data_IF_221352889911
#
_entry.id   IF_221352889911
#
_cell.length_a   1.000
_cell.length_b   1.000
_cell.length_c   1.000
_cell.angle_alpha   90.00
_cell.angle_beta   90.00
_cell.angle_gamma   90.00
#
_symmetry.space_group_name_H-M   'P 1'
#
loop_
_entity.id
_entity.type
_entity.pdbx_description
1 polymer ?
#
# COMPACT_ATOMS: atom_id res chain seq x y z
N UNK A 1 -53.77 60.94 24.80
CA UNK A 1 -52.48 59.86 24.46
C UNK A 1 -52.85 58.53 24.40
N UNK A 2 -52.10 57.89 23.49
CA UNK A 2 -51.93 56.50 22.73
C UNK A 2 -52.72 55.31 23.27
N UNK A 3 -52.95 54.09 22.91
CA UNK A 3 -52.95 54.01 21.16
C UNK A 3 -53.72 52.60 21.03
N UNK A 4 -54.52 52.34 19.92
CA UNK A 4 -55.26 51.20 19.50
C UNK A 4 -53.86 50.14 19.25
N UNK A 5 -54.66 48.84 19.80
CA UNK A 5 -53.81 47.59 19.62
C UNK A 5 -54.83 46.71 19.04
N UNK A 6 -54.86 46.90 17.56
CA UNK A 6 -55.14 45.68 16.31
C UNK A 6 -53.76 44.21 16.76
N UNK A 7 -54.88 43.62 16.79
CA UNK A 7 -53.94 41.83 16.73
C UNK A 7 -54.31 41.44 15.48
N UNK A 8 -52.96 41.25 15.00
CA UNK A 8 -52.28 40.67 13.61
C UNK A 8 -51.77 39.53 13.78
N UNK A 9 -52.69 38.35 13.43
CA UNK A 9 -51.75 37.01 12.96
C UNK A 9 -51.11 36.89 12.19
N UNK A 10 -50.20 36.64 12.03
CA UNK A 10 -48.85 36.71 10.88
C UNK A 10 -47.98 35.16 11.11
N UNK A 11 -48.52 34.32 9.89
CA UNK A 11 -48.12 32.99 9.90
C UNK A 11 -46.60 32.75 9.28
N UNK A 12 -45.75 32.53 10.62
CA UNK A 12 -44.43 31.94 10.04
C UNK A 12 -44.19 31.15 8.63
N UNK A 13 -44.00 31.53 8.06
CA UNK A 13 -43.69 30.00 6.98
C UNK A 13 -41.83 29.80 6.93
N UNK A 14 -41.52 29.20 7.83
CA UNK A 14 -40.13 28.26 7.89
C UNK A 14 -39.67 28.14 5.78
N UNK A 15 -39.13 28.50 5.69
CA UNK A 15 -38.13 28.16 4.51
C UNK A 15 -37.07 27.18 5.25
N UNK A 16 -37.30 26.10 4.35
CA UNK A 16 -36.02 25.12 4.75
C UNK A 16 -34.96 25.20 4.39
N UNK A 17 -33.98 26.11 4.39
CA UNK A 17 -32.62 26.39 3.86
C UNK A 17 -31.77 24.29 3.92
N UNK A 18 -31.76 24.07 2.72
CA UNK A 18 -30.09 23.17 2.82
C UNK A 18 -29.19 23.68 2.63
N UNK A 19 -28.45 23.58 3.90
CA UNK A 19 -27.57 23.41 4.31
C UNK A 19 -26.62 22.30 3.60
N UNK A 20 -25.80 22.31 1.85
CA UNK A 20 -25.28 21.22 2.30
C UNK A 20 -23.84 21.63 3.20
N UNK A 21 -24.01 20.76 4.02
CA UNK A 21 -22.60 20.32 4.99
C UNK A 21 -21.77 19.59 3.82
N UNK A 22 -20.67 20.63 3.21
CA UNK A 22 -19.32 19.60 2.43
C UNK A 22 -18.20 19.03 3.47
N UNK A 23 -18.85 18.28 3.68
CA UNK A 23 -17.86 17.40 4.58
C UNK A 23 -16.55 17.70 3.72
N UNK A 24 -15.38 18.58 4.10
CA UNK A 24 -14.01 19.00 4.16
C UNK A 24 -13.50 17.87 4.23
N UNK A 25 -13.05 16.92 3.48
CA UNK A 25 -11.86 16.07 3.91
C UNK A 25 -11.14 16.79 4.31
N UNK A 26 -10.51 16.46 5.99
CA UNK A 26 -9.83 17.19 6.59
C UNK A 26 -8.27 16.58 5.76
N UNK A 27 -7.69 17.47 5.17
CA UNK A 27 -6.50 17.50 4.63
C UNK A 27 -5.19 17.03 5.24
N UNK A 28 -4.70 15.85 5.60
CA UNK A 28 -4.00 15.72 6.61
C UNK A 28 -2.96 16.42 6.62
N UNK A 29 -2.80 17.39 7.75
CA UNK A 29 -1.85 18.66 7.89
C UNK A 29 -0.68 17.86 7.29
N UNK A 30 -0.10 19.04 6.38
CA UNK A 30 0.79 18.43 6.01
C UNK A 30 2.05 19.11 6.90
N UNK A 31 3.35 18.35 6.73
CA UNK A 31 4.70 18.61 7.70
C UNK A 31 5.20 20.53 7.56
N UNK A 32 5.34 21.49 8.43
CA UNK A 32 5.07 22.53 8.41
C UNK A 32 6.62 22.77 8.84
N UNK A 33 7.90 22.27 8.43
CA UNK A 33 9.07 21.69 8.41
C UNK A 33 10.09 21.86 7.22
N UNK A 34 9.46 21.87 6.06
CA UNK A 34 10.14 21.45 4.99
C UNK A 34 10.44 22.59 4.14
N UNK A 35 10.36 23.98 4.49
CA UNK A 35 10.77 24.88 3.70
C UNK A 35 12.05 24.80 3.67
N UNK A 36 12.57 25.14 2.22
CA UNK A 36 13.95 25.30 1.28
C UNK A 36 14.12 24.09 2.20
N UNK A 37 13.88 23.05 1.37
CA UNK A 37 14.21 21.60 1.66
C UNK A 37 13.69 20.64 -0.15
N UNK A 38 15.03 20.60 -0.64
CA UNK A 38 15.23 20.09 -2.01
C UNK A 38 14.31 19.23 -1.97
N UNK A 39 13.74 17.99 -0.81
CA UNK A 39 13.19 16.98 -1.70
C UNK A 39 11.65 17.24 -0.80
N UNK A 40 11.78 18.52 -0.76
CA UNK A 40 10.06 18.94 -0.23
C UNK A 40 8.94 18.19 -0.85
N UNK A 41 8.69 18.04 -2.02
CA UNK A 41 7.69 17.80 -2.67
C UNK A 41 7.46 16.29 -2.66
N UNK A 42 8.74 15.48 -2.69
CA UNK A 42 9.09 13.87 -2.59
C UNK A 42 8.19 13.76 -1.37
N UNK A 43 8.93 14.42 -0.02
CA UNK A 43 8.46 13.99 1.07
C UNK A 43 6.98 14.19 1.14
N UNK A 44 6.32 15.11 0.72
CA UNK A 44 4.91 15.82 0.27
C UNK A 44 3.93 14.25 -0.30
N UNK A 45 4.65 14.25 -1.36
CA UNK A 45 4.07 13.27 -2.15
C UNK A 45 4.14 11.78 -1.49
N UNK A 46 5.25 11.29 -1.09
CA UNK A 46 5.06 10.08 -0.27
C UNK A 46 4.20 10.30 1.40
N UNK A 47 3.88 10.99 1.73
CA UNK A 47 3.00 11.36 3.02
C UNK A 47 1.17 11.46 2.38
N UNK A 48 1.62 11.97 1.03
CA UNK A 48 0.10 11.78 0.42
C UNK A 48 -0.59 10.58 0.25
N UNK A 49 0.91 9.61 -0.30
CA UNK A 49 0.51 8.52 -0.77
C UNK A 49 0.39 7.39 0.36
N UNK A 50 0.43 7.86 1.93
CA UNK A 50 0.63 6.98 3.04
C UNK A 50 1.48 6.31 3.28
N UNK A 51 2.19 6.27 1.99
CA UNK A 51 3.98 5.66 2.32
C UNK A 51 4.82 6.13 3.44
N UNK A 52 5.12 7.26 3.92
CA UNK A 52 5.91 7.74 4.94
C UNK A 52 5.14 8.86 6.22
N UNK A 53 5.42 8.49 7.22
CA UNK A 53 4.73 9.34 7.99
C UNK A 53 6.02 10.50 8.80
N UNK A 54 5.59 11.40 9.64
CA UNK A 54 6.33 12.33 10.44
C UNK A 54 7.15 11.61 11.41
N UNK A 55 7.80 12.47 12.41
CA UNK A 55 8.03 12.22 13.54
C UNK A 55 6.93 12.77 14.72
N UNK A 56 6.26 13.59 14.30
CA UNK A 56 4.38 13.71 14.65
C UNK A 56 3.77 14.26 13.39
N UNK A 57 2.74 14.47 13.69
CA UNK A 57 1.36 14.85 12.77
C UNK A 57 1.43 16.07 11.83
N UNK A 58 2.47 16.68 12.30
CA UNK A 58 2.82 18.31 11.59
C UNK A 58 4.41 18.18 11.66
N UNK A 59 5.06 17.71 11.78
CA UNK A 59 7.03 17.48 12.24
C UNK A 59 7.37 16.06 10.97
N UNK A 60 8.41 16.49 10.05
CA UNK A 60 9.16 15.54 9.73
C UNK A 60 10.49 15.26 9.64
N UNK A 61 10.89 16.48 10.26
CA UNK A 61 12.39 16.26 11.00
C UNK A 61 13.39 16.23 10.05
N UNK A 62 13.24 16.79 8.72
CA UNK A 62 14.11 16.38 7.34
C UNK A 62 16.13 16.45 7.91
N UNK A 63 16.10 17.51 8.55
CA UNK A 63 17.46 17.41 8.74
C UNK A 63 18.15 15.75 9.87
N UNK A 64 17.07 15.58 10.67
CA UNK A 64 17.25 14.34 11.60
C UNK A 64 18.40 13.32 11.03
N UNK A 65 19.23 13.00 11.70
CA UNK A 65 20.20 11.98 10.85
C UNK A 65 19.24 10.58 11.40
N UNK A 66 19.32 9.70 10.62
CA UNK A 66 18.78 8.60 11.06
C UNK A 66 19.19 7.70 11.76
N UNK A 67 18.97 6.74 12.37
CA UNK A 67 19.42 5.69 13.20
C UNK A 67 19.27 4.50 12.29
N UNK A 68 20.12 3.59 12.26
CA UNK A 68 19.55 1.79 11.59
C UNK A 68 17.98 1.82 11.58
N UNK A 69 17.58 1.54 12.83
CA UNK A 69 16.08 1.52 13.47
C UNK A 69 15.06 2.66 12.84
N UNK A 70 15.36 3.50 12.43
CA UNK A 70 14.91 4.32 11.78
C UNK A 70 14.69 4.11 10.12
N UNK A 71 15.89 3.96 9.63
CA UNK A 71 15.91 3.73 8.29
C UNK A 71 15.02 2.39 7.56
N UNK A 72 15.44 1.30 8.52
CA UNK A 72 14.72 -0.05 8.17
C UNK A 72 12.97 0.45 8.49
N UNK A 73 12.70 0.69 9.33
CA UNK A 73 11.13 1.30 9.66
C UNK A 73 10.80 2.04 8.33
N UNK A 74 11.13 3.24 7.85
CA UNK A 74 11.20 4.12 6.51
C UNK A 74 11.07 2.97 5.17
N UNK A 75 12.27 2.02 5.56
CA UNK A 75 11.96 1.20 4.09
C UNK A 75 10.75 0.24 4.31
N UNK A 76 10.58 0.04 5.28
CA UNK A 76 9.63 -1.46 5.58
C UNK A 76 8.12 -0.61 5.28
N UNK A 77 7.93 0.57 5.30
CA UNK A 77 6.77 1.20 5.65
C UNK A 77 6.36 1.97 3.94
N UNK A 78 7.48 2.30 3.18
CA UNK A 78 7.31 2.89 2.39
C UNK A 78 7.30 1.74 1.10
N UNK A 79 7.48 0.48 1.58
CA UNK A 79 7.29 -0.95 0.65
C UNK A 79 6.62 -1.59 0.91
N UNK A 80 5.44 -0.72 1.98
CA UNK A 80 4.19 -1.68 2.67
C UNK A 80 4.42 -2.91 3.03
N UNK A 81 5.61 -3.59 3.08
CA UNK A 81 5.86 -4.63 4.12
C UNK A 81 5.61 -5.28 5.21
N UNK A 82 4.52 -6.28 4.92
CA UNK A 82 3.97 -6.85 6.24
C UNK A 82 4.01 -8.59 6.60
N UNK A 83 3.11 -8.85 7.18
CA UNK A 83 3.43 -10.50 7.28
C UNK A 83 2.24 -11.41 7.01
N UNK A 84 1.26 -10.72 6.64
CA UNK A 84 -0.24 -11.04 6.69
C UNK A 84 -0.12 -12.34 5.81
N UNK A 85 0.55 -12.76 5.24
CA UNK A 85 0.95 -13.76 4.30
C UNK A 85 1.85 -14.72 5.23
N UNK A 86 2.19 -14.44 6.09
CA UNK A 86 3.21 -15.93 7.08
C UNK A 86 2.98 -15.90 8.55
N UNK A 87 2.65 -17.09 8.08
CA UNK A 87 2.37 -18.12 9.36
C UNK A 87 3.34 -18.83 10.36
N UNK A 88 3.63 -18.39 11.32
CA UNK A 88 4.27 -18.91 12.27
C UNK A 88 4.23 -19.47 13.45
N UNK A 89 4.82 -20.71 13.50
CA UNK A 89 4.99 -21.87 14.76
C UNK A 89 4.72 -21.58 16.01
N UNK A 90 5.86 -20.30 16.42
CA UNK A 90 5.62 -19.71 17.33
C UNK A 90 5.75 -18.24 16.98
N UNK A 91 5.48 -17.04 17.96
CA UNK A 91 6.06 -15.60 17.66
C UNK A 91 7.23 -15.55 17.63
N UNK A 92 7.59 -14.70 16.22
CA UNK A 92 8.92 -14.47 16.06
C UNK A 92 9.10 -13.11 17.03
N UNK A 93 10.40 -13.41 17.06
CA UNK A 93 11.31 -11.86 17.99
C UNK A 93 12.35 -11.36 17.12
N UNK A 94 12.22 -9.95 17.35
CA UNK A 94 13.39 -8.95 16.73
C UNK A 94 15.03 -9.81 16.66
N UNK A 95 14.97 -10.25 18.54
CA UNK A 95 16.70 -10.68 18.40
C UNK A 95 16.45 -12.37 18.12
N UNK A 96 15.99 -13.18 17.35
CA UNK A 96 15.74 -14.14 16.68
C UNK A 96 16.38 -14.39 15.45
N UNK A 97 16.54 -12.96 15.09
CA UNK A 97 16.94 -12.26 13.78
C UNK A 97 18.23 -11.74 13.85
N UNK A 98 18.47 -10.90 15.14
CA UNK A 98 19.46 -9.50 15.44
C UNK A 98 19.54 -9.59 16.80
N UNK A 99 20.86 -10.38 17.32
CA UNK A 99 21.17 -10.47 18.72
C UNK A 99 21.08 -9.01 19.32
N UNK A 100 21.26 -8.09 18.79
CA UNK A 100 21.41 -6.82 19.50
C UNK A 100 20.09 -6.25 19.64
N UNK A 101 19.13 -6.78 18.60
CA UNK A 101 17.62 -5.85 19.01
C UNK A 101 16.84 -6.54 20.62
N UNK A 102 15.99 -5.17 20.82
CA UNK A 102 15.13 -5.28 22.09
C UNK A 102 13.93 -6.10 21.48
N UNK A 103 12.98 -7.13 21.85
CA UNK A 103 12.40 -7.59 21.26
C UNK A 103 10.94 -6.81 21.46
N UNK A 104 10.89 -5.82 22.77
CA UNK A 104 9.46 -5.01 22.86
C UNK A 104 9.67 -3.64 22.77
N UNK A 105 11.07 -3.49 21.90
CA UNK A 105 11.38 -1.99 21.32
C UNK A 105 10.50 -1.84 20.19
N UNK A 106 10.30 0.13 19.89
CA UNK A 106 9.19 0.48 18.78
C UNK A 106 9.74 -0.46 17.40
N UNK A 107 10.80 -0.80 16.98
CA UNK A 107 11.41 -1.15 15.85
C UNK A 107 11.10 -2.33 15.91
N UNK A 108 10.95 -3.08 16.59
CA UNK A 108 10.87 -4.92 16.57
C UNK A 108 10.29 -5.48 15.67
N UNK A 109 9.07 -4.56 15.73
CA UNK A 109 7.95 -5.14 14.28
C UNK A 109 8.66 -4.79 12.66
N UNK A 110 9.38 -3.92 13.08
CA UNK A 110 9.84 -3.67 11.70
C UNK A 110 11.18 -4.66 10.80
N UNK A 111 12.07 -4.83 12.37
CA UNK A 111 13.12 -5.57 12.05
C UNK A 111 12.36 -7.06 11.64
N UNK A 112 11.30 -7.39 11.95
CA UNK A 112 10.95 -9.18 12.01
C UNK A 112 10.49 -8.98 10.47
N UNK A 113 9.64 -7.97 10.08
CA UNK A 113 8.88 -7.67 8.99
C UNK A 113 10.49 -7.50 7.65
N UNK A 114 11.30 -6.61 7.71
CA UNK A 114 12.02 -7.16 7.10
C UNK A 114 13.03 -8.07 7.09
N UNK A 115 13.32 -8.92 7.66
CA UNK A 115 13.81 -10.23 8.27
C UNK A 115 13.39 -10.95 6.94
N UNK A 116 11.84 -11.54 7.51
CA UNK A 116 10.60 -12.23 7.11
C UNK A 116 10.53 -12.01 5.82
N UNK A 117 10.91 -10.65 5.10
CA UNK A 117 10.70 -10.42 3.39
C UNK A 117 12.45 -10.36 3.10
N UNK A 118 12.86 -10.80 3.75
CA UNK A 118 14.12 -11.52 2.91
C UNK A 118 15.10 -9.96 2.68
N UNK A 119 15.15 -9.29 3.71
CA UNK A 119 15.86 -8.03 3.25
C UNK A 119 17.30 -8.26 3.75
N UNK A 120 18.46 -7.97 3.28
CA UNK A 120 20.21 -7.92 3.91
C UNK A 120 20.28 -7.03 4.87
N UNK A 121 19.97 -7.66 6.00
CA UNK A 121 20.88 -6.63 6.95
C UNK A 121 21.40 -7.17 7.66
N UNK A 122 22.79 -6.26 8.08
CA UNK A 122 23.55 -6.68 9.17
C UNK A 122 23.19 -7.90 10.39
N UNK A 123 23.89 -8.98 10.39
CA UNK A 123 23.52 -9.72 11.49
C UNK A 123 23.68 -9.13 13.23
N UNK A 124 24.92 -8.22 13.17
CA UNK A 124 25.45 -7.79 13.91
C UNK A 124 24.87 -5.84 14.42
N UNK A 125 23.88 -5.58 13.52
CA UNK A 125 23.24 -4.86 12.90
C UNK A 125 22.83 -4.12 14.67
N UNK A 126 23.08 -2.97 15.10
CA UNK A 126 22.84 -2.11 16.31
C UNK A 126 21.82 -0.85 16.04
N UNK A 127 20.59 -1.26 16.26
CA UNK A 127 19.28 -0.22 16.29
C UNK A 127 19.43 1.29 16.64
N UNK A 128 20.34 1.38 17.29
CA UNK A 128 20.73 2.71 17.91
C UNK A 128 22.24 3.56 16.96
N UNK A 129 22.56 2.92 16.12
CA UNK A 129 23.35 2.94 15.75
C UNK A 129 23.15 4.61 14.10
N UNK A 130 23.87 5.24 14.16
CA UNK A 130 23.58 6.37 12.94
C UNK A 130 24.15 5.78 11.79
N UNK A 131 22.91 5.93 10.74
CA UNK A 131 23.20 5.28 9.35
C UNK A 131 23.70 5.73 8.46
N UNK A 132 25.03 5.26 7.59
CA UNK A 132 25.21 5.81 6.54
C UNK A 132 25.06 5.99 5.66
N UNK A 133 24.82 7.09 4.26
CA UNK A 133 24.28 6.70 3.23
C UNK A 133 24.44 5.44 2.36
N UNK A 134 25.60 5.33 2.48
CA UNK A 134 25.74 3.64 1.46
C UNK A 134 24.99 2.50 2.30
N UNK A 135 24.86 2.73 3.71
CA UNK A 135 24.14 1.26 4.30
C UNK A 135 22.62 1.26 3.88
N UNK A 136 22.31 2.81 4.27
CA UNK A 136 20.59 2.71 3.61
C UNK A 136 20.60 2.62 2.21
N UNK A 137 21.17 3.05 1.45
CA UNK A 137 21.27 3.14 -0.27
C UNK A 137 21.02 1.31 -0.39
N UNK A 138 22.15 0.75 0.38
CA UNK A 138 22.28 -0.52 0.33
C UNK A 138 21.09 -1.53 0.63
N UNK A 139 20.99 -1.07 1.47
CA UNK A 139 19.41 -1.81 2.17
C UNK A 139 18.25 -1.70 1.51
N UNK A 140 17.79 -0.33 1.18
CA UNK A 140 17.03 0.12 -0.14
C UNK A 140 16.81 -0.79 -1.34
N UNK A 141 17.88 -0.70 -2.09
CA UNK A 141 18.13 -1.65 -3.27
C UNK A 141 17.88 -2.70 -3.26
N UNK A 142 18.78 -3.48 -2.00
CA UNK A 142 18.17 -4.59 -1.42
C UNK A 142 16.99 -4.86 -1.74
N UNK A 143 16.21 -4.24 -1.15
CA UNK A 143 14.85 -4.16 -0.70
C UNK A 143 14.02 -4.29 -1.98
N UNK A 144 13.89 -3.28 -2.38
CA UNK A 144 12.99 -2.80 -3.88
C UNK A 144 13.56 -4.15 -5.22
N UNK A 145 14.47 -5.00 -4.92
CA UNK A 145 14.96 -5.76 -6.11
C UNK A 145 14.34 -7.32 -5.03
N UNK A 146 14.24 -7.60 -3.68
CA UNK A 146 13.65 -8.62 -3.36
C UNK A 146 12.16 -8.70 -3.43
N UNK A 147 11.61 -7.75 -3.35
CA UNK A 147 10.52 -7.12 -3.17
C UNK A 147 9.42 -7.07 -4.63
N UNK A 148 10.65 -6.49 -5.43
CA UNK A 148 9.97 -5.73 -6.78
C UNK A 148 9.52 -6.14 -8.11
N UNK A 149 10.50 -7.59 -7.83
CA UNK A 149 10.91 -8.50 -9.15
C UNK A 149 11.37 -8.04 -10.35
N UNK A 150 12.31 -6.98 -10.27
CA UNK A 150 12.67 -5.81 -11.25
C UNK A 150 13.18 -7.07 -12.85
N UNK A 151 13.08 -6.63 -13.61
CA UNK A 151 13.69 -7.23 -14.69
C UNK A 151 15.16 -7.42 -14.71
N UNK A 152 16.36 -8.17 -14.84
CA UNK A 152 17.90 -8.50 -14.39
C UNK A 152 18.06 -6.93 -15.82
N UNK A 153 18.63 -6.26 -15.17
CA UNK A 153 19.46 -4.94 -16.14
C UNK A 153 20.97 -5.17 -16.42
N UNK A 154 21.60 -4.78 -17.39
CA UNK A 154 23.04 -4.77 -17.53
C UNK A 154 23.51 -3.69 -16.44
N UNK A 155 23.90 -3.59 -15.63
CA UNK A 155 24.82 -2.15 -15.22
C UNK A 155 25.82 -1.49 -15.51
N UNK A 156 25.24 -0.43 -16.36
CA UNK A 156 26.49 0.52 -16.92
C UNK A 156 27.60 0.74 -15.75
N UNK A 157 28.49 1.00 -15.64
CA UNK A 157 29.49 1.07 -15.27
C UNK A 157 29.53 2.71 -14.95
N UNK A 158 29.55 3.03 -13.93
CA UNK A 158 29.72 4.40 -13.52
C UNK A 158 30.79 4.52 -12.79
N UNK A 159 31.52 5.91 -13.30
CA UNK A 159 32.55 6.35 -12.68
C UNK A 159 32.55 7.01 -10.89
N UNK A 160 33.10 6.52 -10.39
CA UNK A 160 32.59 7.59 -8.65
C UNK A 160 34.11 7.74 -8.44
N UNK A 161 34.27 9.29 -8.18
CA UNK A 161 35.12 9.55 -7.21
C UNK A 161 35.45 9.23 -6.39
N UNK A 162 35.07 8.55 -5.32
CA UNK A 162 35.51 8.15 -3.96
C UNK A 162 35.08 6.84 -3.28
N UNK A 163 35.27 5.82 -4.83
CA UNK A 163 34.63 4.48 -4.57
C UNK A 163 35.33 3.79 -3.49
N UNK A 164 36.92 4.30 -4.20
CA UNK A 164 37.66 3.74 -2.61
C UNK A 164 37.07 3.54 -1.03
N UNK A 165 35.99 4.73 -0.94
CA UNK A 165 35.82 4.64 0.11
C UNK A 165 34.19 3.68 0.91
N UNK A 166 33.55 3.16 -0.89
CA UNK A 166 32.58 2.31 -0.81
C UNK A 166 33.08 1.29 0.43
N UNK A 167 31.87 -0.02 1.14
CA UNK A 167 32.12 -0.89 1.71
C UNK A 167 31.95 -1.87 0.42
N UNK A 168 33.11 -2.73 0.06
CA UNK A 168 32.65 -4.03 -1.20
C UNK A 168 31.77 -4.33 -1.19
N UNK A 169 30.69 -4.93 0.30
CA UNK A 169 29.57 -5.27 0.13
C UNK A 169 28.82 -4.53 -0.76
N UNK A 170 28.77 -3.17 -0.63
CA UNK A 170 27.72 -2.41 -0.99
C UNK A 170 27.96 -1.93 -2.42
N UNK A 171 28.77 -2.37 -2.82
CA UNK A 171 29.51 -1.66 -4.23
C UNK A 171 28.37 -1.79 -5.29
N UNK A 172 27.95 -2.84 -5.39
CA UNK A 172 27.49 -3.46 -6.27
C UNK A 172 26.09 -2.77 -6.19
N UNK A 173 25.76 -2.66 -4.72
CA UNK A 173 24.02 -1.88 -4.44
C UNK A 173 24.20 -0.26 -5.05
N UNK A 174 25.38 0.38 -4.70
CA UNK A 174 25.71 1.34 -4.93
C UNK A 174 25.11 1.68 -6.14
N UNK A 175 25.70 1.43 -7.53
CA UNK A 175 26.11 0.96 -8.66
C UNK A 175 24.95 0.99 -9.38
N UNK A 176 23.80 -0.02 -8.98
CA UNK A 176 22.65 -0.03 -9.31
C UNK A 176 21.77 1.19 -9.10
N UNK A 177 21.66 1.61 -7.93
CA UNK A 177 20.97 2.85 -7.48
C UNK A 177 21.88 4.07 -8.31
N UNK A 178 22.40 4.03 -8.75
CA UNK A 178 22.81 5.07 -9.44
C UNK A 178 22.04 4.75 -11.07
N UNK A 179 22.69 3.45 -11.51
CA UNK A 179 21.88 2.93 -12.64
C UNK A 179 20.69 3.07 -12.77
N UNK A 180 19.54 2.76 -11.60
CA UNK A 180 17.81 2.96 -11.10
C UNK A 180 18.05 4.59 -11.23
N UNK A 181 18.84 5.96 -11.11
CA UNK A 181 18.54 7.07 -10.82
C UNK A 181 17.94 7.19 -9.12
N UNK A 182 18.18 6.09 -8.25
CA UNK A 182 17.59 6.34 -6.98
C UNK A 182 18.14 7.38 -6.48
N UNK A 183 20.01 7.22 -6.60
CA UNK A 183 20.84 8.28 -6.44
C UNK A 183 21.57 8.90 -7.51
N UNK A 184 22.50 10.19 -7.03
CA UNK A 184 22.91 11.15 -8.20
C UNK A 184 24.09 11.34 -7.50
N UNK A 185 25.51 11.38 -8.34
CA UNK A 185 27.04 11.81 -7.92
C UNK A 185 26.23 13.52 -7.15
N UNK A 186 27.02 13.49 -6.49
CA UNK A 186 27.55 15.16 -6.34
C UNK A 186 28.45 15.55 -7.84
N UNK A 187 28.20 17.21 -7.51
CA UNK A 187 29.06 18.01 -9.23
C UNK A 187 30.16 17.60 -8.88
N UNK A 188 30.72 16.80 -7.35
CA UNK A 188 32.48 16.58 -7.55
C UNK A 188 32.08 15.16 -7.75
N UNK A 189 31.70 14.21 -8.49
CA UNK A 189 31.47 13.09 -8.91
C UNK A 189 31.44 11.97 -7.66
N UNK A 190 31.35 12.51 -6.12
CA UNK A 190 30.98 11.83 -5.54
C UNK A 190 29.88 11.09 -5.01
N UNK A 191 29.72 10.38 -4.26
CA UNK A 191 28.58 9.55 -3.48
C UNK A 191 29.15 9.98 -2.24
N UNK A 192 30.00 10.04 -1.57
CA UNK A 192 30.18 10.21 -0.20
C UNK A 192 29.60 9.60 0.71
N UNK A 193 30.19 8.12 0.73
CA UNK A 193 29.44 6.73 1.34
C UNK A 193 29.15 7.08 3.00
N UNK A 194 30.81 7.42 3.64
CA UNK A 194 30.74 7.16 4.76
C UNK A 194 30.14 8.13 5.59
N UNK A 195 29.39 9.72 5.18
CA UNK A 195 28.84 10.45 5.29
C UNK A 195 27.15 9.49 6.20
N UNK A 196 26.51 10.30 7.44
CA UNK A 196 25.31 9.97 7.85
C UNK A 196 24.35 10.26 6.72
N UNK A 197 23.36 9.70 6.67
CA UNK A 197 21.91 10.10 5.86
C UNK A 197 21.28 10.79 6.64
N UNK A 198 20.79 12.05 6.29
CA UNK A 198 19.40 12.41 6.92
C UNK A 198 18.05 11.99 6.50
N UNK A 199 17.02 12.56 7.14
CA UNK A 199 15.70 11.78 6.98
C UNK A 199 15.38 12.31 5.77
N UNK A 200 15.61 13.53 5.11
CA UNK A 200 15.19 14.12 3.71
C UNK A 200 15.62 13.13 3.04
N UNK A 201 17.23 13.10 2.52
CA UNK A 201 17.69 12.28 1.86
C UNK A 201 17.36 11.15 1.33
N UNK A 202 17.05 10.06 2.89
CA UNK A 202 16.34 8.59 3.00
C UNK A 202 15.31 8.76 2.27
N UNK A 203 13.99 10.08 2.63
CA UNK A 203 13.14 9.76 1.57
C UNK A 203 13.23 10.37 0.16
N UNK A 204 13.74 11.14 -0.37
CA UNK A 204 14.25 11.08 -1.47
C UNK A 204 14.72 9.75 -2.05
N UNK A 205 15.75 9.48 -1.66
CA UNK A 205 15.89 7.36 -2.04
C UNK A 205 14.73 6.96 -2.51
N UNK A 206 13.84 7.46 -0.98
CA UNK A 206 12.63 5.81 -1.18
C UNK A 206 11.72 6.35 -2.45
N UNK A 207 11.42 7.82 -2.39
CA UNK A 207 10.54 8.23 -3.59
C UNK A 207 10.97 7.90 -4.93
N UNK A 208 12.39 7.94 -5.28
CA UNK A 208 12.55 7.53 -6.15
C UNK A 208 12.97 6.17 -7.03
N UNK A 209 13.27 5.66 -5.75
CA UNK A 209 13.39 3.69 -5.44
C UNK A 209 11.50 3.86 -6.22
N UNK A 210 10.51 4.38 -5.29
CA UNK A 210 9.37 3.77 -5.68
C UNK A 210 8.50 4.30 -6.90
N UNK A 211 9.41 5.21 -7.52
CA UNK A 211 9.29 5.60 -9.03
C UNK A 211 9.77 4.57 -10.19
N UNK A 212 11.12 4.34 -9.57
CA UNK A 212 11.86 2.95 -10.69
C UNK A 212 11.19 1.97 -10.52
N UNK A 213 10.48 1.59 -9.52
CA UNK A 213 9.30 0.23 -9.20
C UNK A 213 8.33 0.44 -9.92
N UNK A 214 7.59 1.66 -10.07
CA UNK A 214 6.77 1.98 -10.90
C UNK A 214 6.82 2.03 -12.53
N UNK A 215 8.01 3.00 -12.53
CA UNK A 215 8.02 2.39 -14.06
C UNK A 215 8.70 1.04 -14.98
N UNK A 216 9.11 0.36 -14.00
CA UNK A 216 9.48 -0.96 -14.17
C UNK A 216 9.40 -1.90 -13.25
N UNK A 217 7.89 -1.75 -12.92
CA UNK A 217 6.92 -3.26 -12.66
C UNK A 217 6.83 -4.04 -13.50
N UNK A 218 7.44 -6.00 -13.33
CA UNK A 218 7.04 -6.45 -14.35
C UNK A 218 6.12 -6.42 -15.31
N UNK A 219 6.38 -6.04 -16.80
CA UNK A 219 5.33 -6.22 -17.30
C UNK A 219 4.00 -7.30 -17.04
N UNK A 220 2.99 -6.84 -16.15
CA UNK A 220 1.87 -7.60 -16.01
C UNK A 220 1.22 -8.32 -17.62
N UNK A 221 1.58 -9.46 -18.00
CA UNK A 221 1.47 -9.94 -19.02
C UNK A 221 -0.38 -10.05 -18.54
N UNK A 222 -1.03 -8.67 -19.44
CA UNK A 222 -2.60 -8.56 -18.83
C UNK A 222 -3.28 -9.60 -19.27
N UNK A 223 -2.90 -10.65 -19.88
CA UNK A 223 -3.39 -11.77 -20.28
C UNK A 223 -2.68 -13.09 -19.81
N UNK A 224 -2.00 -12.53 -18.48
CA UNK A 224 -1.27 -13.93 -17.78
C UNK A 224 -1.95 -13.88 -16.70
N UNK A 225 -2.55 -15.50 -16.68
CA UNK A 225 -3.60 -16.14 -15.41
C UNK A 225 -2.99 -15.15 -14.35
N UNK A 226 -3.74 -14.91 -13.34
CA UNK A 226 -4.06 -14.27 -11.96
C UNK A 226 -3.69 -15.44 -11.15
N UNK A 227 -2.57 -15.53 -10.44
CA UNK A 227 -3.06 -16.49 -9.26
C UNK A 227 -3.48 -16.13 -7.94
N UNK A 228 -3.46 -17.26 -7.42
CA UNK A 228 -4.14 -17.06 -5.75
C UNK A 228 -3.58 -15.72 -4.86
N UNK A 229 -2.27 -15.87 -4.87
CA UNK A 229 -1.52 -14.64 -4.27
C UNK A 229 -1.41 -13.48 -4.71
N UNK A 230 -1.62 -12.90 -5.97
CA UNK A 230 -1.84 -12.11 -6.93
C UNK A 230 -3.06 -11.60 -6.30
N UNK A 231 -4.46 -12.36 -6.67
CA UNK A 231 -5.46 -12.05 -6.45
C UNK A 231 -6.03 -11.96 -4.75
N UNK A 232 -5.62 -12.02 -4.00
CA UNK A 232 -5.78 -11.91 -2.86
C UNK A 232 -5.06 -10.39 -2.39
N UNK A 233 -3.66 -10.27 -2.77
CA UNK A 233 -3.12 -9.04 -2.82
C UNK A 233 -4.14 -7.88 -3.31
N UNK A 234 -4.28 -8.27 -4.77
CA UNK A 234 -4.99 -6.81 -5.05
C UNK A 234 -6.63 -6.84 -4.84
N UNK A 235 -7.32 -7.88 -3.76
CA UNK A 235 -8.33 -7.15 -3.56
C UNK A 235 -7.93 -6.61 -2.27
N UNK A 236 -6.69 -7.39 -1.51
CA UNK A 236 -6.43 -6.53 0.35
C UNK A 236 -6.30 -4.87 0.03
N UNK A 237 -5.49 -4.63 -1.41
CA UNK A 237 -5.11 -3.05 -1.60
C UNK A 237 -6.30 -2.59 -1.95
N UNK A 238 -7.17 -3.25 -2.26
CA UNK A 238 -8.67 -2.13 -3.26
C UNK A 238 -9.61 -2.13 -1.72
N UNK A 239 -9.33 -2.75 -0.79
CA UNK A 239 -10.40 -3.07 0.24
C UNK A 239 -10.34 -2.74 1.53
N UNK A 240 -9.32 -3.06 1.67
CA UNK A 240 -8.44 -3.03 3.09
C UNK A 240 -8.80 -4.73 3.78
N UNK A 241 -9.35 -5.16 3.50
CA UNK A 241 -10.08 -6.76 3.86
C UNK A 241 -9.05 -7.89 2.97
N UNK A 242 -8.38 -8.30 4.28
CA UNK A 242 -7.68 -9.64 3.27
C UNK A 242 -8.50 -11.21 3.17
N UNK A 243 -8.86 -11.43 2.40
CA UNK A 243 -9.67 -12.51 2.02
C UNK A 243 -8.91 -13.94 2.71
N UNK A 244 -9.77 -14.79 3.43
CA UNK A 244 -8.80 -15.61 3.71
C UNK A 244 -8.47 -16.84 3.13
N UNK A 245 -7.50 -17.45 3.32
CA UNK A 245 -6.80 -18.19 2.67
C UNK A 245 -7.25 -19.78 3.21
N UNK A 246 -7.55 -20.67 2.42
CA UNK A 246 -7.73 -21.77 3.14
C UNK A 246 -6.17 -22.45 2.81
N UNK A 247 -5.93 -23.20 3.77
CA UNK A 247 -4.94 -24.21 3.96
C UNK A 247 -4.25 -25.01 2.97
N UNK A 248 -5.29 -25.43 2.04
CA UNK A 248 -4.92 -26.12 0.87
C UNK A 248 -4.69 -26.05 -0.69
N UNK A 249 -4.91 -24.05 -0.61
CA UNK A 249 -4.86 -23.72 -1.77
C UNK A 249 -3.36 -23.87 -2.43
N UNK A 250 -2.90 -23.96 -3.43
CA UNK A 250 -1.28 -23.57 -3.93
C UNK A 250 -1.33 -22.03 -4.53
N UNK A 251 -0.76 -21.62 -3.44
CA UNK A 251 -0.96 -19.60 -3.57
C UNK A 251 -0.57 -19.40 -4.87
N UNK A 252 0.43 -20.54 -6.09
CA UNK A 252 0.69 -20.04 -7.39
C UNK A 252 -0.51 -20.48 -8.19
N UNK A 253 -0.89 -21.14 -7.96
CA UNK A 253 -2.45 -21.65 -8.84
C UNK A 253 -3.43 -20.66 -9.39
N UNK A 254 -3.42 -20.62 -10.95
CA UNK A 254 -4.41 -19.44 -11.33
C UNK A 254 -5.73 -19.51 -10.61
N UNK A 255 -6.22 -18.71 -10.59
CA UNK A 255 -7.76 -18.39 -9.80
C UNK A 255 -8.85 -18.47 -10.66
N UNK A 256 -9.76 -19.25 -10.48
CA UNK A 256 -11.01 -19.27 -11.71
C UNK A 256 -11.59 -18.02 -11.39
N UNK A 257 -12.66 -17.55 -11.94
CA UNK A 257 -13.58 -16.30 -12.39
C UNK A 257 -14.27 -16.64 -10.76
N UNK A 258 -14.98 -17.37 -10.96
CA UNK A 258 -16.03 -17.83 -9.64
C UNK A 258 -15.32 -17.46 -8.20
N UNK A 259 -14.07 -18.42 -8.04
CA UNK A 259 -13.15 -18.12 -6.72
C UNK A 259 -12.85 -16.69 -6.29
N UNK A 260 -12.41 -16.02 -7.49
CA UNK A 260 -12.13 -14.81 -7.16
C UNK A 260 -13.48 -13.81 -7.53
N UNK A 261 -14.42 -14.09 -7.64
CA UNK A 261 -15.19 -13.10 -7.49
C UNK A 261 -16.21 -13.49 -6.30
N UNK A 262 -16.24 -14.40 -5.79
CA UNK A 262 -16.41 -15.06 -4.56
C UNK A 262 -15.36 -14.37 -3.40
N UNK A 263 -14.42 -14.54 -3.61
CA UNK A 263 -13.49 -13.45 -2.60
C UNK A 263 -13.56 -11.79 -2.95
N UNK A 264 -13.68 -11.34 -3.98
CA UNK A 264 -14.07 -10.20 -4.01
C UNK A 264 -15.34 -9.36 -3.27
N UNK A 265 -16.24 -10.13 -3.82
CA UNK A 265 -17.65 -9.81 -3.20
C UNK A 265 -17.42 -9.80 -1.93
N UNK A 266 -17.13 -10.85 -0.93
CA UNK A 266 -17.28 -11.00 0.35
C UNK A 266 -16.01 -10.00 1.42
N UNK A 267 -15.22 -9.58 0.90
CA UNK A 267 -14.53 -8.60 1.24
C UNK A 267 -14.78 -7.28 0.76
N UNK A 268 -15.57 -7.11 -0.33
CA UNK A 268 -16.98 -6.01 -0.74
C UNK A 268 -17.58 -5.50 1.03
N UNK A 269 -18.69 -6.42 0.50
CA UNK A 269 -19.67 -6.49 1.56
C UNK A 269 -18.84 -6.25 3.30
N UNK A 270 -17.60 -6.91 3.54
CA UNK A 270 -17.14 -6.40 5.05
C UNK A 270 -16.51 -4.94 4.83
N UNK A 271 -15.82 -4.81 4.52
CA UNK A 271 -14.99 -3.16 3.78
C UNK A 271 -16.57 -2.48 4.40
N UNK A 272 -17.68 -2.54 3.60
CA UNK A 272 -18.24 -1.82 3.10
C UNK A 272 -20.50 -1.98 4.03
N UNK A 273 -19.67 -2.88 4.89
CA UNK A 273 -20.80 -3.04 6.09
C UNK A 273 -22.18 -3.40 5.06
N UNK A 274 -22.07 -3.72 3.97
CA UNK A 274 -23.24 -3.67 2.99
C UNK A 274 -23.91 -4.60 3.42
N UNK A 275 -25.62 -3.96 3.38
CA UNK A 275 -26.96 -4.63 4.04
C UNK A 275 -27.32 -6.01 3.45
N UNK A 276 -28.06 -7.33 3.39
CA UNK A 276 -28.24 -8.15 2.83
C UNK A 276 -29.32 -7.91 1.97
N UNK A 277 -29.19 -7.77 0.79
CA UNK A 277 -29.75 -7.15 -0.54
C UNK A 277 -30.73 -8.46 -0.87
N UNK A 278 -32.30 -8.49 -1.01
CA UNK A 278 -32.95 -9.36 -1.90
C UNK A 278 -32.36 -9.31 -3.30
N UNK A 279 -31.78 -10.29 -4.25
CA UNK A 279 -31.48 -9.85 -5.18
C UNK A 279 -32.50 -10.63 -6.27
N UNK A 280 -32.96 -9.69 -7.29
CA UNK A 280 -33.74 -10.69 -8.34
C UNK A 280 -32.90 -11.71 -9.30
N UNK A 281 -32.59 -12.79 -9.14
CA UNK A 281 -31.72 -13.65 -9.42
C UNK A 281 -31.57 -13.15 -11.44
N UNK A 282 -30.65 -13.09 -11.96
CA UNK A 282 -29.68 -13.13 -13.14
C UNK A 282 -30.13 -14.36 -13.79
N UNK A 283 -30.90 -14.94 -14.92
CA UNK A 283 -30.68 -15.86 -15.57
C UNK A 283 -29.46 -15.96 -16.50
N UNK A 284 -28.32 -17.20 -15.88
CA UNK A 284 -26.99 -17.23 -15.81
C UNK A 284 -27.14 -18.65 -16.87
N UNK A 285 -26.87 -19.01 -18.03
CA UNK A 285 -26.68 -20.20 -18.86
C UNK A 285 -26.28 -20.94 -18.14
N UNK A 286 -25.28 -21.00 -17.39
CA UNK A 286 -24.04 -21.81 -17.37
C UNK A 286 -23.82 -22.15 -15.74
N UNK A 287 -25.24 -21.53 -15.16
CA UNK A 287 -25.45 -21.44 -13.63
C UNK A 287 -25.84 -23.20 -12.94
N UNK A 288 -25.30 -24.02 -13.81
CA UNK A 288 -24.61 -25.70 -12.94
C UNK A 288 -23.40 -25.99 -12.89
N UNK A 289 -22.75 -24.85 -13.97
CA UNK A 289 -21.08 -24.91 -13.62
C UNK A 289 -20.89 -24.30 -12.40
N UNK A 290 -21.38 -23.46 -11.41
CA UNK A 290 -21.50 -23.01 -10.59
C UNK A 290 -21.61 -23.49 -9.20
N UNK A 291 -20.46 -23.69 -8.16
CA UNK A 291 -21.00 -23.67 -6.73
C UNK A 291 -22.67 -23.37 -6.10
N UNK A 292 -23.29 -24.17 -5.98
CA UNK A 292 -24.49 -24.27 -4.93
C UNK A 292 -24.02 -23.39 -3.99
N UNK A 293 -23.08 -23.06 -3.09
CA UNK A 293 -22.78 -22.17 -2.08
C UNK A 293 -22.44 -20.95 -2.53
N UNK A 294 -21.69 -20.60 -3.91
CA UNK A 294 -21.22 -19.51 -4.47
C UNK A 294 -22.54 -19.03 -5.19
N UNK A 295 -23.46 -19.26 -5.89
CA UNK A 295 -24.38 -18.64 -6.79
C UNK A 295 -25.11 -17.72 -6.31
N UNK A 296 -25.18 -17.63 -4.84
CA UNK A 296 -25.66 -16.37 -4.20
C UNK A 296 -24.80 -15.42 -4.20
N UNK A 297 -23.42 -15.28 -4.11
CA UNK A 297 -22.72 -14.58 -4.12
C UNK A 297 -22.47 -14.13 -5.61
N UNK A 298 -22.32 -14.76 -6.58
CA UNK A 298 -21.82 -14.30 -7.56
C UNK A 298 -23.47 -13.57 -8.64
N UNK A 299 -24.50 -14.10 -7.88
CA UNK A 299 -26.11 -13.14 -8.18
C UNK A 299 -25.76 -11.33 -7.76
N UNK A 300 -25.19 -11.42 -6.52
CA UNK A 300 -24.69 -10.47 -6.07
C UNK A 300 -23.46 -9.51 -6.62
N UNK A 301 -22.70 -9.90 -6.93
CA UNK A 301 -21.34 -9.68 -7.71
C UNK A 301 -22.40 -9.36 -9.08
N UNK A 302 -23.37 -9.66 -9.96
CA UNK A 302 -23.74 -8.94 -11.14
C UNK A 302 -24.67 -7.86 -10.21
N UNK A 303 -25.24 -7.82 -9.74
CA UNK A 303 -26.38 -6.82 -9.21
C UNK A 303 -25.57 -5.55 -8.57
N UNK A 304 -24.24 -5.66 -7.91
CA UNK A 304 -23.52 -4.82 -7.45
C UNK A 304 -22.17 -4.03 -9.18
N UNK A 305 -22.52 -4.74 -10.16
CA UNK A 305 -21.86 -4.50 -11.57
C UNK A 305 -20.54 -4.97 -11.24
N UNK A 306 -20.09 -5.89 -10.56
CA UNK A 306 -18.62 -6.12 -10.02
C UNK A 306 -18.19 -6.68 -11.32
N UNK A 307 -18.91 -7.49 -11.79
CA UNK A 307 -18.63 -8.41 -12.80
C UNK A 307 -20.23 -8.63 -13.67
N UNK A 308 -19.87 -9.06 -15.24
CA UNK A 308 -20.88 -8.89 -15.91
C UNK A 308 -20.71 -10.49 -16.31
N UNK A 309 -22.30 -10.76 -17.32
CA UNK A 309 -22.63 -11.88 -18.18
C UNK A 309 -21.67 -11.66 -19.31
N UNK A 310 -21.36 -12.27 -20.33
CA UNK A 310 -21.15 -12.11 -21.41
C UNK A 310 -21.96 -12.19 -22.17
N UNK A 311 -21.31 -11.79 -23.96
CA UNK A 311 -22.91 -11.52 -25.06
C UNK A 311 -23.37 -13.17 -24.99
N UNK A 312 -23.23 -13.88 -24.97
CA UNK A 312 -23.94 -15.59 -24.83
C UNK A 312 -25.05 -15.76 -23.22
N UNK A 313 -24.29 -14.58 -22.30
CA UNK A 313 -25.14 -15.09 -20.99
C UNK A 313 -24.59 -15.75 -20.47
N UNK A 314 -23.63 -16.03 -20.64
CA UNK A 314 -22.60 -17.61 -19.43
C UNK A 314 -21.50 -15.80 -18.71
N UNK A 315 -21.85 -16.93 -16.96
CA UNK A 315 -20.83 -16.46 -16.45
C UNK A 315 -19.34 -16.87 -16.63
N UNK A 316 -19.15 -18.14 -17.15
CA UNK A 316 -17.54 -18.53 -17.31
C UNK A 316 -17.26 -18.64 -15.26
N UNK A 317 -17.78 -20.02 -14.82
CA UNK A 317 -17.01 -20.06 -13.45
C UNK A 317 -15.59 -20.62 -13.51
N UNK A 318 -15.47 -21.65 -14.53
CA UNK A 318 -14.20 -22.53 -14.73
C UNK A 318 -13.13 -22.19 -15.09
N UNK A 319 -13.33 -20.68 -16.12
CA UNK A 319 -12.35 -19.90 -16.84
C UNK A 319 -11.47 -18.97 -16.12
N UNK A 320 -10.52 -19.65 -15.94
CA UNK A 320 -9.04 -18.81 -15.11
C UNK A 320 -8.89 -17.40 -15.49
N UNK A 321 -8.54 -16.63 -14.76
CA UNK A 321 -8.66 -14.88 -14.53
C UNK A 321 -7.41 -14.46 -15.57
N UNK A 322 -7.36 -13.88 -15.88
CA UNK A 322 -6.55 -12.84 -16.50
C UNK A 322 -6.33 -11.63 -15.29
N UNK A 323 -4.93 -11.24 -15.35
CA UNK A 323 -4.44 -9.91 -14.36
C UNK A 323 -5.65 -9.04 -14.67
N UNK A 324 -5.92 -8.38 -16.14
CA UNK A 324 -6.82 -7.67 -16.45
C UNK A 324 -7.89 -7.58 -16.14
N UNK A 325 -8.46 -8.87 -15.85
CA UNK A 325 -10.11 -8.68 -15.83
C UNK A 325 -10.16 -9.04 -13.47
N UNK A 326 -9.23 -9.59 -13.44
CA UNK A 326 -8.83 -9.39 -11.85
C UNK A 326 -8.93 -7.89 -11.55
N UNK A 327 -8.58 -6.65 -12.22
CA UNK A 327 -7.94 -5.31 -12.12
C UNK A 327 -9.60 -5.01 -12.32
N UNK A 328 -9.87 -5.00 -13.81
CA UNK A 328 -11.43 -4.53 -13.89
C UNK A 328 -12.52 -4.69 -12.94
N UNK A 329 -12.77 -6.05 -12.40
CA UNK A 329 -13.31 -6.43 -11.24
C UNK A 329 -13.13 -5.78 -10.12
N UNK A 330 -12.17 -5.29 -9.77
CA UNK A 330 -11.83 -4.74 -8.93
C UNK A 330 -11.90 -3.29 -8.72
N UNK A 331 -11.47 -2.86 -9.85
CA UNK A 331 -11.97 -1.20 -10.14
C UNK A 331 -13.28 -0.94 -9.88
N UNK A 332 -14.35 -1.73 -10.47
CA UNK A 332 -15.81 -1.99 -10.39
C UNK A 332 -16.28 -2.37 -8.73
N UNK A 333 -15.44 -2.92 -8.44
CA UNK A 333 -15.27 -3.13 -6.63
C UNK A 333 -15.66 -1.80 -5.90
N UNK A 334 -14.46 -1.12 -6.32
CA UNK A 334 -14.32 -0.32 -5.33
C UNK A 334 -14.71 1.10 -5.49
N UNK A 335 -15.25 0.92 -7.08
CA UNK A 335 -16.76 2.34 -7.33
C UNK A 335 -17.86 2.22 -6.85
N UNK A 336 -18.47 0.35 -6.80
CA UNK A 336 -19.51 0.55 -6.05
C UNK A 336 -19.68 0.83 -4.42
N UNK A 337 -18.34 0.12 -3.82
CA UNK A 337 -18.39 0.87 -2.47
C UNK A 337 -18.30 2.26 -1.88
N UNK A 338 -17.56 2.74 -2.78
CA UNK A 338 -17.74 4.67 -2.65
C UNK A 338 -19.07 5.49 -2.55
N UNK A 339 -19.83 4.50 -3.71
CA UNK A 339 -21.26 4.28 -3.58
C UNK A 339 -22.15 3.91 -2.06
N UNK A 340 -21.50 2.98 -1.82
CA UNK A 340 -22.31 2.62 -0.58
C UNK A 340 -21.52 2.21 0.72
N UNK A 341 -20.68 3.47 0.88
CA UNK A 341 -20.29 3.72 2.52
C UNK A 341 -20.73 3.11 3.87
N UNK A 342 -20.59 2.62 4.49
CA UNK A 342 -21.09 2.25 5.75
C UNK A 342 -21.22 3.62 6.12
N UNK A 343 -22.21 3.58 6.74
CA UNK A 343 -22.70 4.86 7.75
C UNK A 343 -21.74 5.20 8.56
N UNK A 344 -20.82 6.51 8.72
CA UNK A 344 -19.80 6.69 9.92
C UNK A 344 -20.92 6.73 11.19
N UNK A 345 -20.21 6.05 12.03
CA UNK A 345 -20.82 5.33 13.62
C UNK A 345 -20.35 6.93 14.00
N UNK A 346 -20.93 7.97 13.91
CA UNK A 346 -20.94 9.33 15.21
C UNK A 346 -20.47 8.66 16.74
N UNK A 347 -19.43 8.71 16.87
CA UNK A 347 -19.20 8.05 18.42
C UNK A 347 -19.58 9.20 19.47
N UNK A 348 -20.80 8.47 20.64
CA UNK A 348 -21.09 8.99 21.29
C UNK A 348 -19.54 9.94 22.31
N UNK A 349 -20.06 10.96 22.07
CA UNK A 349 -19.25 11.77 23.22
C UNK A 349 -18.98 11.21 24.13
N UNK A 350 -18.42 11.00 24.74
CA UNK A 350 -18.29 10.73 26.08
C UNK A 350 -17.93 12.09 27.00
#
# INVERSE_FOLDING_TARGET
MKKTFKMMTMTATAALMLTFAGQSFAATPGFTDLDNNAAKDKIVSLQQRGLLQGVSANHFAPRAILTEAQGVQLIVSALNLNLDLVRFFKEPKASDYFPNAQDDAWYANALIIASVNGLDLPKDLNPNQLLTREAFTHELIHAIEVTGKLPMIKPVAVEIADQDQINVEYSGSIVRALNYGVIQLGEDGKVNPKMTISRSEAAEEIYNALEYLKAHAPSTDENGKLSFSEGIQLITDATGVTPSLDQEADPNAALTRETFTTMLVQAVEEAGKLPMINVIPADIKDADQIDILDSGVIQRALKYGIVKLNADGNFEPNAEMTQAQGKEAVDNAVAYLKAHLAPVTANPVQ
#
